data_IF_945668835548
#
_entry.id   IF_945668835548
#
_cell.length_a   1.000
_cell.length_b   1.000
_cell.length_c   1.000
_cell.angle_alpha   90.00
_cell.angle_beta   90.00
_cell.angle_gamma   90.00
#
_symmetry.space_group_name_H-M   'P 1'
#
loop_
_entity.id
_entity.type
_entity.pdbx_description
1 polymer ?
#
# COMPACT_ATOMS: atom_id res chain seq x y z
N UNK A 1 -7.44 -16.98 4.80
CA UNK A 1 -7.95 -18.26 4.39
C UNK A 1 -6.86 -18.94 3.25
N UNK A 2 -6.00 -19.69 3.19
CA UNK A 2 -5.74 -20.39 2.50
C UNK A 2 -6.48 -21.25 1.18
N UNK A 3 -6.55 -20.39 -0.03
CA UNK A 3 -6.96 -20.75 -1.14
C UNK A 3 -6.20 -21.80 -1.66
N UNK A 4 -5.40 -22.28 -1.77
CA UNK A 4 -4.67 -23.41 -2.67
C UNK A 4 -3.44 -23.42 -1.65
N UNK A 5 -2.60 -24.51 -2.59
CA UNK A 5 -1.18 -25.07 -1.68
C UNK A 5 -0.08 -23.89 -2.12
N UNK A 6 -0.61 -22.71 -3.08
CA UNK A 6 0.42 -21.94 -3.41
C UNK A 6 -0.24 -20.78 -3.57
N UNK A 7 -1.75 -20.35 -3.12
CA UNK A 7 -2.43 -19.12 -2.46
C UNK A 7 -2.73 -18.69 -1.48
N UNK A 8 -2.13 -17.95 -0.23
CA UNK A 8 -3.85 -17.77 0.54
C UNK A 8 -3.94 -16.68 0.50
N UNK A 9 -4.72 -15.85 1.02
CA UNK A 9 -5.66 -14.68 1.20
C UNK A 9 -6.02 -13.77 2.76
N UNK A 10 -6.07 -12.74 2.53
CA UNK A 10 -6.18 -11.82 4.64
C UNK A 10 -7.10 -10.77 4.15
N UNK A 11 -7.98 -11.05 4.53
CA UNK A 11 -8.65 -9.75 5.25
C UNK A 11 -8.36 -8.88 5.65
N UNK A 12 -8.18 -7.30 5.12
CA UNK A 12 -7.76 -6.57 5.94
C UNK A 12 -8.17 -5.27 5.18
N UNK A 13 -8.39 -4.29 6.64
CA UNK A 13 -8.85 -2.87 6.35
C UNK A 13 -7.53 -1.96 6.12
N UNK A 14 -7.48 -1.66 4.75
CA UNK A 14 -6.13 -0.62 4.87
C UNK A 14 -6.62 0.73 5.50
N UNK A 15 -5.90 1.12 6.79
CA UNK A 15 -6.45 2.65 7.21
C UNK A 15 -5.39 3.41 7.09
N UNK A 16 -5.29 4.63 7.19
CA UNK A 16 -4.66 5.41 6.57
C UNK A 16 -3.41 5.67 7.42
N UNK A 17 -2.98 6.10 8.91
CA UNK A 17 -2.88 5.89 10.02
C UNK A 17 -1.93 4.71 10.09
N UNK A 18 -2.11 3.28 9.51
CA UNK A 18 -1.33 1.67 9.46
C UNK A 18 -0.50 1.94 8.20
N UNK A 19 -0.15 2.54 7.01
CA UNK A 19 0.06 2.08 6.16
C UNK A 19 1.96 1.52 6.60
N UNK A 20 2.41 1.89 7.41
CA UNK A 20 3.57 1.76 8.13
C UNK A 20 3.31 0.02 8.82
N UNK A 21 2.44 -0.08 9.30
CA UNK A 21 2.09 -1.34 10.00
C UNK A 21 1.22 -2.38 8.72
N UNK A 22 1.29 -2.20 7.53
CA UNK A 22 0.90 -2.94 6.61
C UNK A 22 2.63 -3.34 6.28
N UNK A 23 3.07 -2.09 5.70
CA UNK A 23 4.23 -2.50 4.97
C UNK A 23 5.07 -3.63 5.69
N UNK A 24 5.56 -3.65 7.61
CA UNK A 24 6.04 -4.36 7.94
C UNK A 24 5.27 -5.70 8.26
N UNK A 25 4.26 -5.78 7.92
CA UNK A 25 3.67 -7.18 7.64
C UNK A 25 3.54 -7.71 6.56
N UNK A 26 4.07 -7.28 5.25
CA UNK A 26 4.07 -7.56 3.98
C UNK A 26 5.73 -8.05 3.99
N UNK A 27 6.41 -6.99 4.63
CA UNK A 27 7.92 -7.58 4.59
C UNK A 27 7.86 -8.90 5.66
N UNK A 28 7.16 -9.43 6.40
CA UNK A 28 7.24 -10.05 7.36
C UNK A 28 6.27 -11.20 6.71
N UNK A 29 5.40 -10.94 5.32
CA UNK A 29 5.33 -12.43 5.04
C UNK A 29 6.52 -12.81 3.64
N UNK A 30 6.94 -11.34 3.09
CA UNK A 30 8.37 -11.85 2.06
C UNK A 30 9.21 -13.00 2.67
N UNK A 31 9.48 -12.34 3.68
CA UNK A 31 10.65 -13.46 4.41
C UNK A 31 9.87 -14.74 5.05
N UNK A 32 8.70 -15.15 4.97
CA UNK A 32 8.19 -16.09 5.26
C UNK A 32 7.74 -17.16 3.95
N UNK A 33 8.51 -16.37 2.61
CA UNK A 33 8.43 -17.47 1.41
C UNK A 33 6.92 -16.48 0.66
N UNK A 34 6.68 -15.41 0.85
CA UNK A 34 4.73 -15.28 0.48
C UNK A 34 5.13 -13.92 -0.24
N UNK A 35 4.86 -13.81 -1.66
CA UNK A 35 5.01 -12.23 -2.05
C UNK A 35 3.28 -11.82 -2.41
N UNK A 36 3.09 -10.95 -2.06
CA UNK A 36 1.95 -9.74 -2.57
C UNK A 36 1.82 -9.45 -3.76
N UNK A 37 0.72 -10.37 -4.15
CA UNK A 37 -0.13 -10.17 -5.84
C UNK A 37 -0.93 -9.66 -6.38
N UNK A 38 -1.65 -9.41 -5.53
CA UNK A 38 -2.73 -8.51 -5.70
C UNK A 38 -3.36 -8.00 -4.38
N UNK A 39 -4.18 -7.11 -4.61
CA UNK A 39 -5.65 -6.76 -3.46
C UNK A 39 -7.13 -6.23 -4.07
N UNK A 40 -7.56 -7.33 -3.68
CA UNK A 40 -9.38 -7.26 -4.17
C UNK A 40 -10.30 -6.70 -3.44
N UNK A 41 -10.99 -5.99 -3.33
CA UNK A 41 -11.93 -5.58 -2.41
C UNK A 41 -11.52 -5.43 -0.93
N UNK A 42 -10.45 -5.21 0.01
CA UNK A 42 -9.30 -5.54 1.05
C UNK A 42 -9.10 -6.81 1.33
N UNK A 43 -9.07 -7.52 0.04
CA UNK A 43 -8.14 -8.93 0.06
C UNK A 43 -7.13 -9.07 -0.08
N UNK A 44 -6.09 -8.83 0.96
CA UNK A 44 -4.40 -9.11 0.46
C UNK A 44 -4.04 -10.50 -0.13
N UNK A 45 -4.05 -11.27 -1.46
CA UNK A 45 -3.39 -12.24 -2.10
C UNK A 45 -2.34 -12.26 -2.36
N UNK A 46 -1.85 -13.70 -1.84
CA UNK A 46 -0.64 -13.67 -1.54
C UNK A 46 -0.41 -15.13 -2.60
N UNK A 47 0.95 -14.74 -3.39
CA UNK A 47 1.55 -16.34 -4.28
C UNK A 47 3.13 -16.36 -3.05
N UNK A 48 2.63 -17.91 -3.35
CA UNK A 48 3.96 -18.60 -2.80
C UNK A 48 5.10 -18.41 -3.36
N UNK A 49 6.61 -17.67 -2.84
CA UNK A 49 7.73 -17.27 -3.71
C UNK A 49 8.59 -18.08 -2.99
N UNK A 50 9.87 -17.63 -3.24
CA UNK A 50 11.01 -17.73 -2.41
C UNK A 50 10.95 -16.67 -1.50
N UNK A 51 11.53 -17.43 0.05
CA UNK A 51 11.82 -16.53 1.15
C UNK A 51 12.94 -15.20 0.99
N UNK A 52 12.43 -13.86 0.98
CA UNK A 52 13.27 -12.76 0.45
C UNK A 52 13.42 -11.76 1.61
N UNK A 53 14.17 -11.17 1.62
CA UNK A 53 14.74 -9.87 2.27
C UNK A 53 14.02 -9.26 1.37
N UNK A 54 13.07 -8.12 1.33
CA UNK A 54 12.71 -6.48 0.91
C UNK A 54 11.74 -5.97 1.58
N UNK A 55 11.84 -4.37 0.88
CA UNK A 55 11.41 -3.56 2.04
C UNK A 55 9.69 -3.13 0.75
N UNK A 56 8.83 -2.78 1.62
CA UNK A 56 7.56 -2.81 1.00
C UNK A 56 7.76 -0.76 1.36
N UNK A 57 6.91 -0.36 0.43
CA UNK A 57 6.53 1.15 1.01
C UNK A 57 5.01 1.43 0.37
N UNK A 58 4.15 1.72 1.20
CA UNK A 58 2.58 2.47 1.02
C UNK A 58 2.49 3.52 1.28
N UNK A 59 2.53 4.20 0.04
CA UNK A 59 2.25 5.56 0.31
C UNK A 59 0.66 5.98 -0.16
N UNK A 60 -0.20 6.70 0.44
CA UNK A 60 -1.32 7.67 0.12
C UNK A 60 -0.82 8.89 -0.97
N UNK A 61 -1.73 8.55 -2.18
CA UNK A 61 -1.80 8.99 -3.28
C UNK A 61 -2.79 9.75 -3.69
N UNK A 62 -3.43 10.74 -3.60
CA UNK A 62 -4.63 11.22 -3.77
C UNK A 62 -4.73 12.84 -5.17
N UNK A 63 -3.62 12.93 -5.42
CA UNK A 63 -3.85 13.83 -6.50
C UNK A 63 -3.63 12.97 -8.48
N UNK A 64 -4.14 13.64 -9.21
CA UNK A 64 -4.14 12.89 -10.65
C UNK A 64 -3.17 12.70 -11.18
N UNK A 65 -1.60 12.96 -10.90
CA UNK A 65 -0.67 12.67 -11.77
C UNK A 65 -0.12 11.61 -11.18
N UNK A 66 -0.81 10.67 -11.25
CA UNK A 66 -0.38 8.84 -10.33
C UNK A 66 1.18 8.46 -11.26
N UNK A 67 0.85 8.35 -12.84
CA UNK A 67 1.80 7.89 -13.47
C UNK A 67 3.49 8.47 -13.14
N UNK A 68 3.12 9.95 -13.36
CA UNK A 68 4.65 10.33 -13.83
C UNK A 68 5.19 10.37 -11.49
N UNK A 69 4.15 10.36 -10.73
CA UNK A 69 4.61 9.97 -9.65
C UNK A 69 5.25 8.47 -9.45
N UNK A 70 4.81 7.35 -10.17
CA UNK A 70 4.77 6.55 -10.06
C UNK A 70 6.68 6.22 -10.93
N UNK A 71 6.91 7.21 -11.80
CA UNK A 71 8.02 6.97 -12.42
C UNK A 71 9.62 7.40 -11.72
N UNK A 72 8.73 9.06 -10.80
CA UNK A 72 9.51 9.48 -10.16
C UNK A 72 10.32 8.11 -9.04
N UNK A 73 9.44 7.07 -8.37
CA UNK A 73 9.54 6.51 -7.42
C UNK A 73 10.62 5.12 -7.64
N UNK A 74 10.24 4.96 -9.35
CA UNK A 74 10.91 3.14 -9.81
C UNK A 74 12.01 4.24 -10.17
N UNK A 75 12.29 5.56 -10.48
CA UNK A 75 14.00 6.42 -11.03
C UNK A 75 14.27 6.32 -9.51
N UNK A 76 13.84 6.32 -8.07
CA UNK A 76 14.45 6.12 -7.07
C UNK A 76 14.84 4.84 -6.30
N UNK A 77 14.06 3.59 -7.04
CA UNK A 77 14.91 2.43 -7.09
C UNK A 77 13.71 1.51 -6.28
N UNK A 78 12.54 2.01 -5.99
CA UNK A 78 11.38 1.14 -5.91
C UNK A 78 10.94 0.44 -7.01
N UNK A 79 10.17 -0.39 -7.04
CA UNK A 79 9.13 -1.24 -8.16
C UNK A 79 7.99 -1.02 -7.74
N UNK A 80 7.41 -0.66 -8.83
CA UNK A 80 5.55 -0.48 -8.49
C UNK A 80 4.71 -1.57 -8.38
N UNK A 81 3.99 -2.03 -7.06
CA UNK A 81 3.36 -3.55 -7.47
C UNK A 81 1.91 -3.29 -8.57
N UNK A 82 1.07 -2.35 -7.29
CA UNK A 82 -0.13 -1.86 -7.55
C UNK A 82 -1.21 -1.12 -6.68
N UNK A 83 -2.09 -0.21 -7.75
CA UNK A 83 -2.72 0.35 -6.57
C UNK A 83 -4.25 -0.12 -5.97
N UNK A 84 -4.59 0.44 -4.91
CA UNK A 84 -5.69 0.00 -4.06
C UNK A 84 -6.40 1.20 -3.49
N UNK A 85 -7.42 1.65 -4.35
CA UNK A 85 -8.06 2.71 -3.98
C UNK A 85 -7.09 4.13 -3.83
N UNK A 86 -6.65 4.48 -2.68
CA UNK A 86 -5.68 5.63 -2.63
C UNK A 86 -4.48 5.37 -2.29
N UNK A 87 -4.31 3.95 -1.96
CA UNK A 87 -3.08 3.30 -1.45
C UNK A 87 -1.75 2.74 -2.83
N UNK A 88 -0.66 3.41 -3.11
CA UNK A 88 0.20 3.10 -4.07
C UNK A 88 1.12 1.87 -3.16
N UNK A 89 1.45 0.95 -4.12
CA UNK A 89 2.36 -0.11 -2.81
C UNK A 89 3.27 -0.64 -3.66
N UNK A 90 4.53 -0.14 -3.08
CA UNK A 90 6.46 -0.26 -4.43
C UNK A 90 6.78 -1.40 -2.76
N UNK A 91 7.36 -1.98 -3.54
CA UNK A 91 8.15 -3.01 -3.02
C UNK A 91 10.00 -2.67 -3.44
N UNK A 92 11.01 -2.87 -3.08
CA UNK A 92 11.95 -3.34 -3.27
C UNK A 92 13.11 -4.50 -2.52
N UNK A 93 13.80 -4.44 -3.14
CA UNK A 93 14.92 -5.98 -3.18
C UNK A 93 16.58 -5.25 -2.17
N UNK A 94 16.83 -3.53 -2.39
CA UNK A 94 17.37 -2.84 -1.60
C UNK A 94 17.46 -2.78 -0.27
N UNK A 95 18.27 -3.07 0.22
CA UNK A 95 17.43 -2.61 2.27
C UNK A 95 18.32 -1.66 2.68
N UNK A 96 19.02 -0.72 1.81
CA UNK A 96 19.89 0.38 1.89
C UNK A 96 18.90 1.56 1.16
N UNK A 97 17.80 1.33 0.46
CA UNK A 97 16.77 2.37 0.11
C UNK A 97 16.76 3.33 1.06
N UNK A 98 16.09 4.65 0.13
CA UNK A 98 15.94 5.24 0.72
C UNK A 98 14.14 5.87 0.88
N UNK A 99 13.73 5.63 1.92
CA UNK A 99 12.36 6.08 2.23
C UNK A 99 11.55 6.66 1.27
N UNK A 100 10.33 6.16 0.51
CA UNK A 100 10.07 7.59 -0.62
C UNK A 100 9.42 8.58 0.34
N UNK A 101 9.46 8.59 1.78
CA UNK A 101 9.30 9.88 2.14
C UNK A 101 9.63 9.95 3.62
N UNK A 102 10.74 10.76 3.50
CA UNK A 102 11.74 10.95 5.42
C UNK A 102 10.67 11.93 6.03
N UNK A 103 9.94 12.56 5.60
CA UNK A 103 9.76 13.68 6.30
C UNK A 103 7.97 13.28 6.65
N UNK A 104 8.18 13.24 8.12
CA UNK A 104 7.01 12.51 8.66
C UNK A 104 5.82 13.44 8.77
N UNK A 105 5.86 15.03 9.03
CA UNK A 105 4.79 15.78 8.79
C UNK A 105 4.42 15.70 7.40
N UNK A 106 5.18 15.54 6.31
CA UNK A 106 4.64 15.27 5.35
C UNK A 106 3.92 13.87 5.19
N UNK A 107 3.94 12.84 5.46
CA UNK A 107 3.07 12.02 5.72
C UNK A 107 1.84 12.14 6.40
N UNK A 108 2.09 12.58 7.37
CA UNK A 108 0.98 12.93 8.43
C UNK A 108 0.28 13.65 7.71
N UNK A 109 0.62 14.83 6.95
CA UNK A 109 -0.17 15.81 6.17
C UNK A 109 -1.42 15.02 5.38
N UNK A 110 -0.38 14.16 4.44
CA UNK A 110 -1.10 13.21 3.78
C UNK A 110 -2.09 12.00 4.13
N UNK A 111 -1.86 11.87 5.16
CA UNK A 111 -3.06 11.12 5.83
C UNK A 111 -3.85 12.19 6.79
N UNK A 112 -4.01 13.24 6.77
CA UNK A 112 -5.03 13.97 7.09
C UNK A 112 -5.89 14.11 6.17
N UNK A 113 -5.18 15.15 5.40
CA UNK A 113 -5.57 15.42 4.01
C UNK A 113 -6.82 14.68 3.50
N UNK A 114 -6.34 13.17 3.57
CA UNK A 114 -6.90 11.95 2.63
C UNK A 114 -8.20 10.92 3.72
N UNK A 115 -8.31 11.40 4.90
CA UNK A 115 -9.14 11.29 5.81
C UNK A 115 -10.33 12.28 5.94
N UNK A 116 -9.99 13.84 6.18
CA UNK A 116 -10.73 14.78 5.54
C UNK A 116 -11.39 14.59 4.17
N UNK A 117 -10.92 14.14 2.86
CA UNK A 117 -11.25 13.85 1.49
C UNK A 117 -12.52 12.62 1.77
N UNK A 118 -12.36 11.98 2.34
CA UNK A 118 -12.92 10.42 2.58
C UNK A 118 -14.27 10.98 3.57
N UNK A 119 -14.21 11.73 4.55
CA UNK A 119 -15.37 12.23 5.19
C UNK A 119 -15.96 13.05 4.40
N UNK A 120 -15.25 14.14 3.56
CA UNK A 120 -16.37 15.25 2.98
C UNK A 120 -17.01 14.11 1.97
N UNK A 121 -16.64 13.38 0.98
CA UNK A 121 -16.99 12.21 0.46
C UNK A 121 -18.67 11.85 0.91
N UNK A 122 -18.17 11.03 2.11
CA UNK A 122 -19.18 10.19 2.72
C UNK A 122 -20.46 11.25 3.40
N UNK A 123 -20.59 12.31 3.53
CA UNK A 123 -21.30 13.37 3.84
C UNK A 123 -22.17 13.68 3.05
N UNK A 124 -21.20 13.78 1.78
CA UNK A 124 -21.94 14.06 0.06
C UNK A 124 -23.18 12.99 0.09
N UNK A 125 -22.23 11.76 0.15
CA UNK A 125 -23.20 10.57 -0.58
C UNK A 125 -24.71 9.92 0.29
N UNK A 126 -24.00 10.78 2.07
CA UNK A 126 -25.87 10.93 2.79
C UNK A 126 -26.42 11.96 2.37
N UNK A 127 -26.35 13.20 2.25
CA UNK A 127 -27.23 13.83 1.58
C UNK A 127 -27.93 13.62 -0.10
N UNK A 128 -26.90 12.72 -0.48
CA UNK A 128 -27.86 12.23 -1.92
C UNK A 128 -28.53 11.40 -1.46
N UNK A 129 -29.03 11.20 -0.40
CA UNK A 129 -29.51 9.69 0.38
C UNK A 129 -30.66 10.09 0.69
N UNK A 130 -30.93 11.50 1.12
CA UNK A 130 -32.19 12.39 1.92
C UNK A 130 -32.82 13.06 1.21
#
# INVERSE_FOLDING_TARGET
MRISKSKFVKLISIKEHECKALEEYLEEKALEGWMLEDIICGFLIFKKNTPQKCKFAVDIFTDNNKDEYIEYCEAGGWKYLFQHDKFLIFYTEDKIITPIQTDEEIVLKKVRKSILRSLLYNIFLIGLMI
#
